data_IF_199899482027
#
_entry.id   IF_199899482027
#
_cell.length_a   1.000
_cell.length_b   1.000
_cell.length_c   1.000
_cell.angle_alpha   90.00
_cell.angle_beta   90.00
_cell.angle_gamma   90.00
#
_symmetry.space_group_name_H-M   'P 1'
#
loop_
_entity.id
_entity.type
_entity.pdbx_description
1 polymer ?
#
# COMPACT_ATOMS: atom_id res chain seq x y z
N UNK A 1 1.06 5.16 39.03
CA UNK A 1 0.07 6.58 38.24
C UNK A 1 -0.08 6.29 37.52
N UNK A 2 -0.62 7.09 36.80
CA UNK A 2 -0.81 7.10 35.27
C UNK A 2 -0.02 8.54 35.12
N UNK A 3 0.89 8.48 33.77
CA UNK A 3 1.24 9.91 33.43
C UNK A 3 0.71 11.04 33.25
N UNK A 4 0.72 11.86 33.50
CA UNK A 4 0.42 13.37 33.01
C UNK A 4 0.64 13.21 31.62
N UNK A 5 -0.24 14.14 30.40
CA UNK A 5 -0.39 14.49 28.92
C UNK A 5 0.86 15.19 29.19
N UNK A 6 1.89 15.64 29.63
CA UNK A 6 2.75 16.45 29.50
C UNK A 6 4.31 15.78 29.73
N UNK A 7 4.03 14.33 30.74
CA UNK A 7 5.02 13.65 30.79
C UNK A 7 5.04 12.21 30.07
N UNK A 8 3.33 12.25 29.25
CA UNK A 8 3.57 11.28 27.77
C UNK A 8 4.45 12.22 26.88
N UNK A 9 4.11 13.57 26.71
CA UNK A 9 4.66 14.21 25.73
C UNK A 9 6.26 14.10 25.37
N UNK A 10 6.40 14.39 27.17
CA UNK A 10 8.15 14.85 27.25
C UNK A 10 8.91 13.19 27.11
N UNK A 11 7.94 12.19 27.50
CA UNK A 11 8.66 10.55 27.69
C UNK A 11 8.67 9.93 26.09
N UNK A 12 7.62 10.49 25.13
CA UNK A 12 7.55 10.12 23.82
C UNK A 12 8.53 10.66 23.12
N UNK A 13 8.87 12.26 23.45
CA UNK A 13 10.34 12.76 22.89
C UNK A 13 11.35 12.60 23.34
N UNK A 14 11.23 11.32 24.60
CA UNK A 14 12.97 11.49 24.78
C UNK A 14 13.32 9.96 24.59
N UNK A 15 12.46 9.55 24.43
CA UNK A 15 11.87 7.86 24.61
C UNK A 15 11.20 7.20 22.72
N UNK A 16 11.28 7.54 22.24
CA UNK A 16 10.27 7.25 20.92
C UNK A 16 11.07 7.61 19.57
N UNK A 17 11.23 6.79 18.87
CA UNK A 17 11.52 7.03 17.40
C UNK A 17 10.89 7.41 16.60
N UNK A 18 10.53 7.84 15.71
CA UNK A 18 8.93 8.55 15.11
C UNK A 18 9.54 8.07 14.03
N UNK A 19 9.11 7.17 12.99
CA UNK A 19 9.29 6.33 11.45
C UNK A 19 9.08 7.94 10.72
N UNK A 20 10.32 7.91 9.60
CA UNK A 20 9.99 9.50 8.77
C UNK A 20 9.88 10.61 9.52
N UNK A 21 10.16 11.15 10.69
CA UNK A 21 9.99 11.72 11.10
C UNK A 21 11.75 12.48 11.88
N UNK A 22 11.41 14.01 11.74
CA UNK A 22 12.58 15.10 12.03
C UNK A 22 12.18 15.90 13.10
N UNK A 23 12.94 15.93 14.28
CA UNK A 23 12.58 16.62 15.15
C UNK A 23 11.72 18.07 15.36
N UNK A 24 13.00 18.70 14.35
CA UNK A 24 12.68 20.24 13.57
C UNK A 24 11.14 20.17 12.78
N UNK A 25 10.38 19.35 12.25
CA UNK A 25 9.24 19.62 11.80
C UNK A 25 8.32 19.88 13.08
N UNK A 26 8.28 19.15 13.56
CA UNK A 26 7.18 18.68 14.55
C UNK A 26 7.47 18.59 16.00
N UNK A 27 7.54 19.58 16.60
CA UNK A 27 7.79 20.47 18.22
C UNK A 27 7.00 19.06 19.36
N UNK A 28 5.85 18.92 18.91
CA UNK A 28 4.61 18.12 19.68
C UNK A 28 4.28 16.66 18.99
N UNK A 29 4.45 15.56 19.49
CA UNK A 29 3.37 14.65 19.26
C UNK A 29 1.69 14.64 19.15
N UNK A 30 1.10 14.18 18.23
CA UNK A 30 -0.26 13.87 18.42
C UNK A 30 -0.73 12.60 19.13
N UNK A 31 -1.02 12.48 20.63
CA UNK A 31 -1.32 11.47 21.03
C UNK A 31 -2.86 10.84 20.90
N UNK A 32 -2.83 9.60 20.43
CA UNK A 32 -3.95 9.00 19.81
C UNK A 32 -4.32 8.12 21.04
N UNK A 33 -5.99 8.38 21.72
CA UNK A 33 -6.28 7.59 22.70
C UNK A 33 -7.36 6.59 22.05
N UNK A 34 -8.26 7.24 21.71
CA UNK A 34 -9.66 6.41 21.02
C UNK A 34 -9.55 6.32 19.94
N UNK A 35 -10.43 5.25 19.41
CA UNK A 35 -10.85 4.99 17.82
C UNK A 35 -12.18 4.51 17.87
N UNK A 36 -13.24 5.27 16.58
CA UNK A 36 -14.45 4.65 16.56
C UNK A 36 -15.09 4.65 15.29
N UNK A 37 -15.15 3.66 14.48
CA UNK A 37 -15.46 3.52 12.86
C UNK A 37 -14.65 4.19 11.93
N UNK A 38 -14.99 5.20 11.79
CA UNK A 38 -13.77 6.32 11.23
C UNK A 38 -13.62 7.49 11.55
N UNK A 39 -13.67 7.63 13.54
CA UNK A 39 -13.15 8.81 14.26
C UNK A 39 -11.91 8.37 14.94
N UNK A 40 -11.30 9.03 15.35
CA UNK A 40 -10.13 9.14 16.21
C UNK A 40 -10.28 10.19 17.05
N UNK A 41 -9.53 10.04 18.40
CA UNK A 41 -9.74 10.84 18.89
C UNK A 41 -8.08 11.28 20.16
N UNK A 42 -7.67 12.54 20.07
CA UNK A 42 -6.15 12.77 20.35
C UNK A 42 -6.38 12.91 22.26
N UNK A 43 -5.57 12.93 23.05
CA UNK A 43 -5.37 13.01 24.41
C UNK A 43 -5.98 14.24 24.83
N UNK A 44 -5.93 15.27 23.79
CA UNK A 44 -6.83 16.92 24.44
C UNK A 44 -8.12 16.13 24.20
N UNK A 45 -9.12 15.68 23.45
CA UNK A 45 -10.15 14.98 23.53
C UNK A 45 -10.95 15.60 22.18
N UNK A 46 -9.58 16.03 21.21
CA UNK A 46 -10.36 16.51 19.75
C UNK A 46 -10.38 15.46 18.82
N UNK A 47 -11.58 15.43 18.24
CA UNK A 47 -12.21 14.91 17.63
C UNK A 47 -11.89 14.84 16.00
N UNK A 48 -11.63 13.76 15.43
CA UNK A 48 -10.55 14.01 13.68
C UNK A 48 -11.51 12.98 12.87
N UNK A 49 -11.91 12.82 11.82
CA UNK A 49 -12.34 11.87 10.71
C UNK A 49 -10.82 11.51 10.03
N UNK A 50 -10.92 9.99 10.22
CA UNK A 50 -9.58 9.48 9.99
C UNK A 50 -9.53 9.18 8.34
N UNK A 51 -9.35 10.16 7.49
CA UNK A 51 -9.10 10.53 6.23
C UNK A 51 -8.28 9.08 5.86
N UNK A 52 -7.53 8.59 6.11
CA UNK A 52 -6.18 7.69 6.04
C UNK A 52 -6.37 6.01 6.47
N UNK A 53 -7.29 5.72 7.03
CA UNK A 53 -7.60 4.66 7.51
C UNK A 53 -6.02 4.17 8.67
N UNK A 54 -5.92 4.93 9.44
CA UNK A 54 -4.75 4.85 10.34
C UNK A 54 -3.34 5.22 9.42
N UNK A 55 -2.80 4.03 8.72
CA UNK A 55 -2.11 4.32 7.58
C UNK A 55 -1.92 2.87 6.73
N UNK A 56 -3.33 3.27 5.83
CA UNK A 56 -3.96 2.58 4.56
C UNK A 56 -4.55 1.26 5.21
N UNK A 57 -4.77 0.63 6.56
CA UNK A 57 -4.87 -0.30 7.08
C UNK A 57 -6.23 -0.79 7.73
N UNK A 58 -6.70 0.29 8.45
CA UNK A 58 -7.96 0.36 9.17
C UNK A 58 -8.94 -0.06 8.28
N UNK A 59 -9.35 -0.92 7.98
CA UNK A 59 -10.43 -0.77 6.46
C UNK A 59 -12.27 -1.50 7.68
N UNK A 60 -12.26 -1.93 8.40
CA UNK A 60 -13.00 -2.14 8.88
C UNK A 60 -14.01 -1.61 10.00
N UNK A 61 -12.67 -0.22 10.00
CA UNK A 61 -12.87 0.76 11.42
C UNK A 61 -12.28 0.50 13.01
N UNK A 62 -12.12 1.54 13.08
CA UNK A 62 -11.42 1.59 15.01
C UNK A 62 -12.52 1.11 15.55
N UNK A 63 -12.08 0.33 16.87
CA UNK A 63 -13.26 -0.10 18.57
C UNK A 63 -14.04 -1.58 17.50
N UNK A 64 -13.53 -2.23 16.78
CA UNK A 64 -14.39 -3.46 16.26
C UNK A 64 -14.16 -4.69 17.33
N UNK A 65 -14.90 -4.43 18.25
CA UNK A 65 -14.84 -5.51 19.65
C UNK A 65 -14.77 -7.10 19.27
N UNK A 66 -15.19 -7.42 18.39
CA UNK A 66 -15.29 -9.11 17.20
C UNK A 66 -13.63 -9.13 17.17
N UNK A 67 -13.12 -8.30 16.64
CA UNK A 67 -11.27 -8.38 16.16
C UNK A 67 -10.85 -8.73 17.92
N UNK A 68 -11.34 -7.79 18.67
CA UNK A 68 -10.51 -8.02 20.48
C UNK A 68 -10.76 -9.78 20.71
N UNK A 69 -11.65 -9.73 20.49
CA UNK A 69 -12.50 -10.96 21.39
C UNK A 69 -11.85 -11.96 20.76
N UNK A 70 -11.32 -12.12 19.13
CA UNK A 70 -11.05 -12.99 18.54
C UNK A 70 -9.32 -13.29 19.29
N UNK A 71 -8.99 -12.18 19.18
CA UNK A 71 -7.50 -12.13 19.67
C UNK A 71 -7.54 -12.76 21.47
N UNK A 72 -8.21 -11.85 21.90
CA UNK A 72 -8.42 -12.38 23.70
C UNK A 72 -8.64 -14.07 23.39
N UNK A 73 -9.71 -14.42 22.86
CA UNK A 73 -9.95 -16.07 22.91
C UNK A 73 -8.78 -16.73 22.42
N UNK A 74 -8.14 -16.51 21.33
CA UNK A 74 -7.00 -17.24 20.84
C UNK A 74 -5.96 -17.41 21.63
N UNK A 75 -5.32 -16.16 22.05
CA UNK A 75 -4.15 -16.04 23.09
C UNK A 75 -4.63 -16.49 24.14
N UNK A 76 -5.86 -17.40 24.92
CA UNK A 76 -6.41 -18.11 26.09
C UNK A 76 -5.51 -19.23 25.93
N UNK A 77 -6.09 -19.95 24.51
CA UNK A 77 -6.30 -21.11 23.89
C UNK A 77 -4.87 -21.48 23.74
N UNK A 78 -4.14 -21.28 22.48
CA UNK A 78 -2.76 -20.95 22.20
C UNK A 78 -2.12 -19.48 21.64
N UNK A 79 -1.51 -18.78 22.60
CA UNK A 79 -1.31 -17.14 22.10
C UNK A 79 -0.07 -17.71 21.12
N UNK A 80 0.93 -18.48 20.94
CA UNK A 80 1.63 -19.07 19.62
C UNK A 80 2.38 -19.84 19.86
N UNK A 81 3.14 -20.64 18.75
CA UNK A 81 3.49 -21.52 18.73
C UNK A 81 3.87 -21.41 17.02
N UNK A 82 5.36 -22.13 17.04
CA UNK A 82 5.92 -22.14 15.96
C UNK A 82 5.65 -22.71 14.80
N UNK A 83 5.29 -22.56 13.35
CA UNK A 83 5.26 -22.59 12.28
C UNK A 83 6.56 -23.41 11.61
N UNK A 84 7.71 -24.21 12.40
CA UNK A 84 8.98 -24.24 11.81
C UNK A 84 8.68 -26.10 11.59
N UNK A 85 9.29 -26.35 10.73
CA UNK A 85 9.48 -28.01 10.48
C UNK A 85 8.38 -28.82 10.17
N UNK A 86 7.37 -28.52 9.63
CA UNK A 86 6.35 -28.92 9.71
C UNK A 86 4.80 -28.85 10.63
N UNK A 87 5.28 -28.36 11.91
CA UNK A 87 4.31 -27.49 12.57
C UNK A 87 3.65 -26.50 12.02
N UNK A 88 2.24 -26.44 12.53
CA UNK A 88 1.39 -25.66 12.51
C UNK A 88 -0.05 -25.52 13.05
N UNK A 89 -0.84 -24.80 12.54
CA UNK A 89 -1.90 -24.08 13.86
C UNK A 89 -3.43 -23.93 13.11
N UNK A 90 -4.53 -24.32 14.05
CA UNK A 90 -5.51 -24.20 13.44
C UNK A 90 -6.23 -22.90 12.71
N UNK A 91 -5.80 -21.41 13.27
CA UNK A 91 -5.98 -20.60 12.80
C UNK A 91 -5.26 -20.22 11.59
N UNK A 92 -3.92 -20.36 11.26
CA UNK A 92 -3.00 -20.28 10.47
C UNK A 92 -3.50 -21.26 8.83
N UNK A 93 -4.11 -22.11 8.92
CA UNK A 93 -4.74 -23.14 8.01
C UNK A 93 -6.28 -22.72 7.41
N UNK A 94 -7.33 -22.32 8.57
CA UNK A 94 -8.24 -21.72 8.43
C UNK A 94 -7.60 -20.60 7.42
N UNK A 95 -6.98 -19.29 7.80
CA UNK A 95 -6.44 -18.28 7.24
C UNK A 95 -5.81 -18.59 5.71
N UNK A 96 -5.28 -19.47 5.53
CA UNK A 96 -4.80 -20.30 4.00
C UNK A 96 -6.00 -20.73 3.32
N UNK A 97 -7.09 -20.75 3.66
CA UNK A 97 -8.07 -21.40 3.09
C UNK A 97 -9.00 -20.16 2.76
N UNK A 98 -9.32 -18.88 3.53
CA UNK A 98 -10.17 -18.04 3.14
C UNK A 98 -9.52 -17.08 2.58
N UNK A 99 -8.04 -17.18 2.50
CA UNK A 99 -7.13 -16.14 1.22
C UNK A 99 -7.63 -17.29 0.31
N UNK A 100 -7.35 -18.48 -0.03
CA UNK A 100 -7.39 -18.82 -1.58
C UNK A 100 -9.05 -18.88 -1.70
N UNK A 101 -10.21 -18.87 -0.88
CA UNK A 101 -11.87 -18.46 -1.73
C UNK A 101 -11.66 -16.91 -1.87
N UNK A 102 -11.07 -15.84 -1.78
CA UNK A 102 -11.37 -14.29 -1.66
C UNK A 102 -10.26 -14.16 -2.91
N UNK A 103 -9.09 -14.77 -3.20
CA UNK A 103 -7.91 -14.40 -4.07
C UNK A 103 -7.99 -15.01 -5.75
N UNK A 104 -7.27 -14.89 -6.77
CA UNK A 104 -7.20 -15.10 -7.80
C UNK A 104 -7.45 -16.22 -8.14
N UNK A 105 -7.80 -17.21 -8.99
CA UNK A 105 -7.83 -18.55 -9.14
C UNK A 105 -6.97 -19.44 -9.55
N UNK A 106 -5.41 -18.71 -9.61
CA UNK A 106 -4.31 -19.22 -10.17
C UNK A 106 -3.47 -19.61 -8.94
N UNK A 107 -4.10 -18.70 -7.84
CA UNK A 107 -3.44 -18.97 -6.48
C UNK A 107 -3.36 -20.31 -5.95
N UNK A 108 -2.76 -20.95 -5.18
CA UNK A 108 -2.54 -22.41 -4.65
C UNK A 108 -2.04 -22.00 -3.16
N UNK A 109 -0.99 -21.44 -2.74
CA UNK A 109 -0.64 -21.39 -1.36
C UNK A 109 -0.45 -19.87 -0.76
N UNK A 110 -0.31 -19.98 1.08
CA UNK A 110 0.58 -18.63 1.11
C UNK A 110 1.35 -18.69 2.01
N UNK A 111 2.41 -18.25 1.97
CA UNK A 111 3.25 -17.92 2.88
C UNK A 111 2.81 -16.64 4.22
N UNK A 112 2.73 -16.59 5.27
CA UNK A 112 2.89 -16.09 6.16
C UNK A 112 3.68 -15.27 6.57
N UNK A 113 4.01 -13.83 6.97
CA UNK A 113 4.68 -12.99 7.19
C UNK A 113 4.39 -11.54 8.62
N UNK A 114 4.86 -10.59 9.00
CA UNK A 114 4.36 -9.78 9.97
C UNK A 114 4.07 -8.44 9.61
N UNK A 115 4.17 -8.31 8.14
CA UNK A 115 4.33 -7.14 7.17
C UNK A 115 4.33 -6.97 6.26
N UNK A 116 4.10 -5.91 5.31
CA UNK A 116 4.19 -5.65 4.08
C UNK A 116 6.00 -6.06 3.68
N UNK A 117 6.96 -5.12 4.06
CA UNK A 117 8.08 -4.68 4.13
C UNK A 117 8.29 -6.39 3.45
N UNK A 118 8.04 -7.53 4.86
CA UNK A 118 8.31 -8.68 5.02
C UNK A 118 7.69 -10.01 3.87
N UNK A 119 6.50 -9.20 3.54
CA UNK A 119 5.84 -9.87 2.32
C UNK A 119 6.46 -10.01 0.98
N UNK A 120 7.29 -8.24 0.39
CA UNK A 120 8.32 -8.35 -0.17
C UNK A 120 9.10 -9.09 -0.96
N UNK A 121 10.00 -9.23 0.42
CA UNK A 121 11.16 -9.91 1.12
C UNK A 121 11.27 -11.46 0.06
N UNK A 122 9.79 -11.73 0.98
CA UNK A 122 9.48 -13.04 0.52
C UNK A 122 9.08 -13.81 -0.64
N UNK A 123 8.74 -12.03 -1.48
CA UNK A 123 8.21 -12.74 -2.67
C UNK A 123 9.61 -12.29 -3.98
N UNK A 124 10.72 -11.56 -3.87
CA UNK A 124 11.50 -11.51 -4.55
C UNK A 124 12.37 -12.86 -4.03
N UNK A 125 12.51 -13.56 -2.84
CA UNK A 125 13.15 -14.73 -2.46
C UNK A 125 12.43 -15.69 -3.20
N UNK A 126 11.02 -15.94 -3.31
CA UNK A 126 10.30 -16.89 -3.95
C UNK A 126 10.73 -16.44 -5.83
N UNK A 127 10.62 -15.54 -6.37
CA UNK A 127 10.55 -15.31 -7.58
C UNK A 127 12.46 -15.89 -8.03
N UNK A 128 13.11 -15.82 -7.17
CA UNK A 128 14.32 -16.29 -7.44
C UNK A 128 15.04 -17.39 -7.24
N UNK A 129 13.99 -17.88 -6.00
CA UNK A 129 14.07 -19.59 -5.55
C UNK A 129 13.43 -20.41 -7.18
N UNK A 130 11.92 -19.56 -7.67
CA UNK A 130 11.52 -20.52 -8.96
C UNK A 130 12.11 -20.61 -9.96
N UNK A 131 13.09 -19.52 -10.10
CA UNK A 131 13.65 -19.52 -11.68
C UNK A 131 14.45 -20.52 -11.10
N UNK A 132 15.45 -20.43 -9.95
CA UNK A 132 16.39 -21.36 -9.90
C UNK A 132 15.76 -23.35 -9.60
N UNK A 133 14.61 -23.31 -9.27
CA UNK A 133 14.13 -24.53 -9.33
C UNK A 133 13.80 -25.52 -10.78
N UNK A 134 13.35 -24.59 -11.95
CA UNK A 134 13.35 -24.56 -12.88
C UNK A 134 13.89 -24.66 -14.04
N UNK A 135 15.65 -24.36 -13.46
CA UNK A 135 16.71 -24.38 -14.38
C UNK A 135 17.47 -23.20 -14.73
N UNK A 136 16.93 -22.03 -14.47
CA UNK A 136 17.06 -20.19 -15.20
C UNK A 136 17.72 -20.07 -13.57
N UNK A 137 18.82 -19.88 -13.89
CA UNK A 137 19.37 -19.47 -11.66
C UNK A 137 19.85 -18.11 -12.23
N UNK A 138 19.90 -17.67 -13.29
CA UNK A 138 20.62 -16.39 -13.63
C UNK A 138 19.74 -15.40 -13.33
N UNK A 139 18.00 -15.57 -13.52
CA UNK A 139 17.18 -14.42 -13.61
C UNK A 139 16.91 -13.96 -11.68
N UNK A 140 17.71 -13.11 -11.60
CA UNK A 140 17.61 -12.80 -10.00
C UNK A 140 17.31 -11.52 -9.94
N UNK A 141 17.39 -10.48 -11.36
CA UNK A 141 16.91 -9.02 -11.50
C UNK A 141 15.10 -8.83 -11.39
N UNK A 142 14.87 -7.69 -10.33
CA UNK A 142 13.85 -7.36 -10.04
C UNK A 142 13.66 -5.71 -11.03
N UNK A 143 12.38 -5.60 -11.36
CA UNK A 143 12.02 -4.73 -12.31
C UNK A 143 10.70 -3.60 -11.25
N UNK A 144 10.78 -2.66 -10.69
CA UNK A 144 9.73 -1.86 -10.00
C UNK A 144 10.03 -0.71 -10.61
N UNK A 145 8.91 0.51 -10.43
CA UNK A 145 8.57 1.55 -10.75
C UNK A 145 8.94 2.79 -9.37
N UNK A 146 9.29 3.71 -10.54
CA UNK A 146 9.60 5.14 -10.07
C UNK A 146 8.60 5.65 -9.29
N UNK A 147 8.59 6.12 -7.90
CA UNK A 147 7.43 6.33 -7.32
C UNK A 147 6.53 5.35 -6.41
N UNK A 148 6.81 3.68 -6.73
CA UNK A 148 6.47 2.98 -5.91
C UNK A 148 7.35 2.65 -4.75
N UNK A 149 6.25 2.14 -3.43
CA UNK A 149 6.47 1.50 -2.52
C UNK A 149 6.49 0.32 -2.18
N UNK A 150 7.40 -0.67 -1.82
CA UNK A 150 7.58 -1.66 -1.25
C UNK A 150 7.94 -2.28 -0.08
N UNK A 151 8.49 -1.13 0.76
CA UNK A 151 8.86 -1.22 2.16
C UNK A 151 10.22 -0.95 2.15
N UNK A 152 10.87 -1.09 3.33
CA UNK A 152 11.90 -0.22 4.20
C UNK A 152 13.07 -1.61 4.62
N UNK A 153 12.96 -2.33 4.35
CA UNK A 153 14.23 -3.69 4.51
C UNK A 153 14.92 -3.39 2.99
N UNK A 154 15.89 -3.49 3.23
CA UNK A 154 16.91 -3.50 2.18
C UNK A 154 16.90 -3.69 0.93
N UNK A 155 16.59 -5.08 0.50
CA UNK A 155 15.72 -5.27 -0.40
C UNK A 155 13.99 -4.56 -1.08
N UNK A 156 13.73 -4.43 -0.02
CA UNK A 156 12.18 -3.71 -0.51
C UNK A 156 12.13 -2.46 -0.40
N UNK A 157 13.42 -1.31 0.28
CA UNK A 157 13.68 -0.23 0.07
C UNK A 157 14.43 -0.48 -1.63
N UNK A 158 15.75 -1.29 -1.84
CA UNK A 158 15.66 -1.34 -2.98
C UNK A 158 14.67 -1.37 -4.39
N UNK A 159 13.70 -1.86 -4.20
CA UNK A 159 12.89 -1.81 -4.94
C UNK A 159 11.77 -1.03 -5.29
N UNK A 160 11.59 -0.35 -3.44
CA UNK A 160 11.24 1.37 -3.66
C UNK A 160 11.42 2.29 -4.21
N UNK A 161 11.04 2.77 -5.10
CA UNK A 161 11.45 3.74 -6.18
C UNK A 161 11.44 5.33 -5.94
N UNK A 162 11.29 5.21 -4.68
CA UNK A 162 11.22 7.08 -3.75
C UNK A 162 12.83 7.23 -3.48
N UNK A 163 13.41 8.29 -4.09
CA UNK A 163 14.72 8.09 -3.81
C UNK A 163 15.34 8.93 -2.38
N UNK A 164 13.82 9.17 -1.69
CA UNK A 164 13.87 9.72 -0.37
C UNK A 164 14.37 8.87 0.62
N UNK A 165 14.45 7.50 0.17
CA UNK A 165 14.66 6.17 1.35
C UNK A 165 16.22 5.73 0.95
N UNK A 166 16.56 6.54 -0.11
CA UNK A 166 18.02 5.71 -0.09
C UNK A 166 19.09 6.34 0.65
N UNK A 167 19.16 7.89 0.07
CA UNK A 167 20.19 8.84 0.44
C UNK A 167 21.54 8.57 1.46
N UNK A 168 20.43 7.97 3.04
CA UNK A 168 20.72 7.47 4.63
C UNK A 168 21.29 6.33 4.78
N UNK A 169 20.42 5.19 3.29
CA UNK A 169 20.94 3.44 3.43
C UNK A 169 21.42 3.30 2.21
N UNK A 170 21.96 4.10 1.68
CA UNK A 170 22.85 3.16 0.25
C UNK A 170 23.95 2.79 0.89
N UNK A 171 25.04 1.79 0.10
CA UNK A 171 24.35 1.04 -0.85
C UNK A 171 23.17 0.25 -0.86
N UNK A 172 22.38 0.54 -2.04
CA UNK A 172 21.46 -0.27 -2.18
C UNK A 172 21.88 -2.05 -2.82
N UNK A 173 20.62 -2.73 -2.92
CA UNK A 173 20.90 -4.31 -2.84
C UNK A 173 20.71 -4.29 -4.07
N UNK A 174 22.09 -4.88 -4.73
CA UNK A 174 22.23 -4.78 -6.51
C UNK A 174 20.98 -5.88 -7.20
N UNK A 175 20.51 -5.60 -8.65
CA UNK A 175 19.69 -6.51 -9.39
C UNK A 175 18.19 -5.74 -8.70
N UNK A 176 18.18 -4.98 -8.60
CA UNK A 176 17.23 -3.75 -8.64
C UNK A 176 16.99 -2.91 -9.50
N UNK A 177 15.85 -2.65 -10.23
CA UNK A 177 15.71 -1.57 -11.95
C UNK A 177 14.90 -0.90 -11.64
N UNK A 178 15.30 0.25 -11.56
CA UNK A 178 13.48 1.16 -11.77
C UNK A 178 13.35 1.47 -13.53
N UNK A 179 12.02 1.99 -13.83
CA UNK A 179 11.51 2.25 -14.97
C UNK A 179 10.09 3.16 -14.23
N UNK A 180 9.87 4.07 -15.78
CA UNK A 180 9.20 5.05 -15.42
C UNK A 180 7.61 4.95 -14.48
N UNK A 181 7.09 5.81 -13.98
CA UNK A 181 5.43 5.24 -13.47
C UNK A 181 5.03 5.50 -14.43
N UNK A 182 3.56 4.96 -14.24
CA UNK A 182 2.35 4.40 -15.24
C UNK A 182 1.73 5.76 -15.20
N UNK A 183 1.93 7.07 -14.49
CA UNK A 183 1.22 8.06 -14.02
C UNK A 183 0.46 9.33 -14.96
N UNK A 184 -0.39 9.16 -15.61
CA UNK A 184 -0.81 9.97 -17.17
C UNK A 184 -0.54 11.43 -16.92
N UNK A 185 -0.59 12.05 -16.02
CA UNK A 185 -0.46 13.54 -15.72
C UNK A 185 0.76 14.06 -15.76
N UNK A 186 1.67 12.98 -15.30
CA UNK A 186 3.28 13.65 -15.93
C UNK A 186 3.96 12.34 -16.74
N UNK A 187 3.27 11.80 -17.14
CA UNK A 187 3.95 10.27 -17.79
C UNK A 187 4.93 11.02 -19.19
N UNK A 188 6.23 11.05 -19.44
CA UNK A 188 6.79 11.19 -20.31
C UNK A 188 7.89 9.88 -21.12
N UNK A 189 7.28 10.47 -22.83
CA UNK A 189 7.82 9.56 -23.29
C UNK A 189 6.96 8.65 -24.18
N UNK A 190 5.96 9.07 -24.25
CA UNK A 190 4.87 8.58 -25.08
C UNK A 190 4.69 9.23 -26.30
N UNK A 191 4.75 8.04 -27.34
CA UNK A 191 5.00 8.28 -28.95
C UNK A 191 3.95 8.99 -29.28
N UNK A 192 3.69 9.36 -30.68
CA UNK A 192 2.53 9.76 -31.04
C UNK A 192 1.39 8.97 -31.13
N UNK A 193 0.19 8.99 -31.30
CA UNK A 193 -0.57 7.99 -30.71
C UNK A 193 -0.55 6.83 -29.64
N UNK A 194 0.28 6.89 -29.14
CA UNK A 194 0.48 6.30 -27.82
C UNK A 194 -0.27 6.51 -26.77
N UNK A 195 -1.07 6.02 -25.83
CA UNK A 195 -1.30 5.74 -24.66
C UNK A 195 -0.60 5.71 -23.68
N UNK A 196 -0.69 6.19 -22.35
CA UNK A 196 0.10 6.31 -21.15
C UNK A 196 0.86 4.54 -20.97
N UNK A 197 -0.64 3.88 -20.97
CA UNK A 197 -0.28 2.35 -20.42
C UNK A 197 0.20 1.81 -21.75
N UNK A 198 0.41 2.12 -22.60
CA UNK A 198 1.51 1.40 -24.02
C UNK A 198 2.50 2.04 -23.66
N UNK A 199 3.25 3.37 -23.41
CA UNK A 199 4.46 3.78 -23.05
C UNK A 199 4.43 3.00 -22.03
N UNK A 200 4.26 2.99 -21.19
CA UNK A 200 4.33 2.37 -19.73
C UNK A 200 5.14 0.86 -19.32
N UNK A 201 3.93 0.24 -20.55
CA UNK A 201 4.68 -1.25 -20.63
C UNK A 201 5.27 -1.13 -21.28
N UNK A 202 5.26 -0.57 -22.88
CA UNK A 202 6.69 -0.37 -23.29
C UNK A 202 7.74 -0.26 -22.66
N UNK A 203 7.82 0.47 -22.05
CA UNK A 203 9.12 0.91 -20.95
C UNK A 203 9.73 -0.48 -20.27
N UNK A 204 8.75 -1.55 -20.16
CA UNK A 204 9.02 -2.45 -18.98
C UNK A 204 9.68 -3.18 -19.93
N UNK A 205 9.11 -3.64 -21.07
CA UNK A 205 9.58 -4.41 -21.91
C UNK A 205 10.86 -4.07 -22.96
N UNK A 206 11.20 -2.98 -22.73
CA UNK A 206 12.69 -2.19 -23.20
C UNK A 206 13.66 -2.68 -22.03
N UNK A 207 12.93 -2.11 -20.66
CA UNK A 207 14.05 -2.59 -19.58
C UNK A 207 14.40 -4.16 -19.46
N UNK A 208 13.62 -4.60 -19.72
CA UNK A 208 14.01 -6.24 -19.74
C UNK A 208 14.38 -7.01 -20.62
N UNK A 209 14.48 -5.87 -21.87
CA UNK A 209 15.52 -6.55 -22.97
C UNK A 209 16.98 -5.80 -22.96
N UNK A 210 16.87 -4.89 -22.43
CA UNK A 210 18.12 -4.02 -22.31
C UNK A 210 18.83 -5.04 -21.19
N UNK A 211 18.40 -5.03 -20.18
CA UNK A 211 18.94 -5.98 -18.84
C UNK A 211 18.98 -7.74 -19.29
N UNK A 212 18.42 -8.10 -20.05
CA UNK A 212 18.65 -9.51 -20.87
C UNK A 212 17.50 -10.31 -20.17
N UNK A 213 16.53 -10.88 -21.14
CA UNK A 213 15.16 -11.62 -20.67
C UNK A 213 15.78 -12.76 -19.44
N UNK A 214 16.52 -13.36 -19.74
CA UNK A 214 17.57 -14.60 -18.91
C UNK A 214 17.80 -14.26 -17.36
N UNK A 215 18.02 -12.73 -17.30
CA UNK A 215 18.50 -12.77 -16.00
C UNK A 215 17.78 -11.61 -15.30
N UNK A 216 16.43 -11.46 -15.68
CA UNK A 216 15.54 -10.60 -15.16
C UNK A 216 14.06 -12.11 -14.64
N UNK A 217 14.21 -11.82 -13.06
CA UNK A 217 13.47 -12.70 -12.37
C UNK A 217 11.53 -12.21 -12.20
N UNK A 218 11.01 -10.99 -12.08
CA UNK A 218 10.39 -10.39 -12.06
C UNK A 218 10.16 -9.27 -11.68
N UNK A 219 8.82 -8.43 -12.65
CA UNK A 219 8.46 -7.11 -11.91
C UNK A 219 7.37 -7.05 -10.78
N UNK A 220 8.21 -6.05 -10.03
CA UNK A 220 7.23 -5.88 -9.05
C UNK A 220 6.08 -4.43 -9.80
N UNK A 221 5.00 -4.37 -8.71
CA UNK A 221 3.96 -3.29 -9.19
C UNK A 221 2.73 -3.64 -8.16
N UNK A 222 2.70 -1.89 -7.04
CA UNK A 222 1.65 -1.79 -7.27
C UNK A 222 0.18 -1.59 -7.76
N UNK A 223 -1.15 -2.03 -8.49
CA UNK A 223 -2.16 -1.91 -8.87
C UNK A 223 -2.31 -0.50 -8.88
N UNK A 224 -2.39 0.07 -7.83
CA UNK A 224 -2.37 1.46 -8.10
C UNK A 224 -1.47 2.13 -6.79
N UNK A 225 -0.57 3.28 -6.87
CA UNK A 225 0.39 3.45 -5.95
C UNK A 225 -0.50 4.13 -4.93
N UNK A 226 0.27 3.23 -4.04
CA UNK A 226 -0.55 3.95 -2.61
C UNK A 226 0.50 5.62 -2.52
N UNK A 227 1.54 5.22 -1.51
CA UNK A 227 2.33 6.20 -0.67
C UNK A 227 3.13 7.16 -1.61
N UNK A 228 3.13 6.72 -3.20
CA UNK A 228 3.71 7.28 -4.09
C UNK A 228 2.73 8.74 -4.76
N UNK A 229 1.77 8.40 -4.67
CA UNK A 229 0.77 9.71 -4.45
C UNK A 229 -1.07 9.20 -5.24
N UNK A 230 -1.29 8.12 -4.71
CA UNK A 230 -2.40 7.52 -5.06
C UNK A 230 -2.08 7.47 -6.66
N UNK A 231 -1.53 7.08 -7.44
CA UNK A 231 -1.27 7.00 -9.24
C UNK A 231 -2.18 5.97 -9.64
N UNK A 232 -3.33 6.14 -10.45
CA UNK A 232 -4.08 5.59 -10.83
C UNK A 232 -3.29 5.22 -12.75
N UNK A 233 -2.89 4.28 -13.14
CA UNK A 233 -2.91 3.47 -14.46
C UNK A 233 -3.63 3.80 -15.45
N UNK A 234 -3.80 4.00 -16.49
CA UNK A 234 -4.70 3.79 -17.57
C UNK A 234 -5.19 2.42 -17.68
N UNK A 235 -6.04 2.26 -18.24
CA UNK A 235 -7.16 0.52 -18.18
C UNK A 235 -6.51 -0.51 -18.47
N UNK A 236 -5.67 0.24 -19.62
CA UNK A 236 -4.97 -0.78 -21.00
C UNK A 236 -3.57 -1.14 -20.56
N UNK A 237 -3.05 -0.41 -19.49
CA UNK A 237 -1.81 -0.85 -18.53
C UNK A 237 -1.62 -2.10 -18.06
N UNK A 238 -2.21 -2.79 -17.45
CA UNK A 238 -1.87 -3.84 -16.73
C UNK A 238 -2.06 -4.92 -17.31
N UNK A 239 -3.15 -5.37 -18.66
CA UNK A 239 -3.30 -6.21 -19.35
C UNK A 239 -1.59 -6.31 -20.45
N UNK A 240 -1.25 -4.92 -20.55
CA UNK A 240 -0.19 -4.92 -21.21
C UNK A 240 0.84 -5.47 -20.34
N UNK A 241 0.94 -5.11 -18.95
CA UNK A 241 2.26 -5.86 -18.56
C UNK A 241 1.94 -7.10 -18.24
N UNK A 242 0.99 -7.85 -18.14
CA UNK A 242 0.64 -9.07 -18.21
C UNK A 242 1.41 -9.70 -19.29
N UNK A 243 1.16 -9.29 -20.77
CA UNK A 243 1.25 -9.78 -21.91
C UNK A 243 2.63 -9.81 -22.10
N UNK A 244 3.54 -8.64 -21.23
CA UNK A 244 4.89 -8.57 -21.75
C UNK A 244 5.60 -9.01 -20.32
N UNK A 245 5.47 -9.27 -19.50
CA UNK A 245 5.55 -10.78 -18.78
C UNK A 245 6.02 -11.69 -19.11
N UNK A 246 4.63 -12.11 -19.54
CA UNK A 246 4.26 -13.85 -20.17
C UNK A 246 5.06 -13.75 -21.87
N UNK A 247 5.26 -13.29 -22.43
CA UNK A 247 6.02 -12.71 -23.48
C UNK A 247 7.65 -13.40 -23.27
N UNK A 248 7.81 -12.60 -22.35
CA UNK A 248 9.80 -12.61 -21.77
C UNK A 248 9.86 -13.55 -20.72
N UNK A 249 8.86 -14.08 -20.14
CA UNK A 249 9.21 -15.04 -19.14
C UNK A 249 9.48 -14.70 -18.04
N UNK A 250 8.83 -13.33 -17.25
CA UNK A 250 9.59 -12.79 -15.71
C UNK A 250 7.75 -12.96 -15.31
N UNK A 251 8.11 -13.39 -13.83
CA UNK A 251 7.20 -13.33 -13.24
C UNK A 251 6.32 -11.87 -12.77
N UNK A 252 5.18 -12.10 -12.58
CA UNK A 252 4.42 -10.79 -12.36
C UNK A 252 4.02 -10.69 -10.43
N UNK A 253 4.77 -9.52 -9.61
CA UNK A 253 4.62 -9.62 -8.68
C UNK A 253 3.37 -8.36 -8.10
N UNK A 254 2.44 -8.62 -7.81
CA UNK A 254 1.03 -7.58 -7.68
C UNK A 254 1.67 -7.22 -6.03
N UNK A 255 2.08 -6.29 -5.93
CA UNK A 255 1.95 -5.58 -4.58
C UNK A 255 0.53 -4.86 -4.03
N UNK A 256 -0.03 -6.17 -3.25
CA UNK A 256 -1.58 -5.23 -2.86
C UNK A 256 -1.38 -5.21 -1.60
N UNK A 257 -0.49 -4.85 -0.73
CA UNK A 257 -0.78 -4.33 0.58
C UNK A 257 -1.25 -2.93 0.72
N UNK A 258 -1.69 -2.11 0.18
CA UNK A 258 -2.72 -0.82 0.02
C UNK A 258 -3.71 -1.55 -0.55
N UNK A 259 -3.75 -1.71 -1.59
CA UNK A 259 -5.33 -1.96 -2.40
C UNK A 259 -5.85 -3.05 -2.43
N UNK A 260 -5.61 -4.12 -1.88
CA UNK A 260 -5.96 -5.33 -1.39
C UNK A 260 -7.03 -5.18 -0.11
N UNK A 261 -7.81 -6.14 0.20
CA UNK A 261 -8.76 -6.43 1.09
C UNK A 261 -9.98 -5.20 1.19
N UNK A 262 -10.79 -5.22 -0.16
CA UNK A 262 -11.72 -4.23 -0.21
C UNK A 262 -11.42 -3.03 -0.56
N UNK A 263 -10.02 -2.58 -0.37
CA UNK A 263 -10.04 -1.18 -0.70
C UNK A 263 -10.08 -0.46 -1.73
N UNK A 264 -9.94 -1.39 -2.89
CA UNK A 264 -10.50 -0.52 -4.36
C UNK A 264 -11.92 -0.94 -4.59
N UNK A 265 -12.88 -1.34 -3.92
CA UNK A 265 -14.17 -2.07 -4.08
C UNK A 265 -13.99 -3.50 -4.97
N UNK A 266 -13.11 -4.21 -4.64
CA UNK A 266 -12.83 -5.44 -4.95
C UNK A 266 -12.25 -6.13 -3.73
N UNK A 267 -12.01 -7.44 -3.87
CA UNK A 267 -10.66 -8.16 -2.48
C UNK A 267 -9.62 -8.06 -3.28
N UNK A 268 -9.48 -7.41 -4.31
CA UNK A 268 -7.93 -7.34 -4.63
C UNK A 268 -7.82 -6.55 -5.92
N UNK A 269 -7.23 -5.57 -6.21
CA UNK A 269 -7.19 -4.56 -7.16
C UNK A 269 -6.87 -4.94 -8.68
N UNK A 270 -5.85 -6.02 -8.94
CA UNK A 270 -5.97 -6.31 -10.15
C UNK A 270 -7.24 -7.19 -11.06
N UNK A 271 -8.07 -7.48 -10.15
CA UNK A 271 -9.41 -7.82 -10.55
C UNK A 271 -10.30 -7.05 -11.20
N UNK A 272 -9.86 -5.78 -11.12
CA UNK A 272 -10.60 -4.34 -11.91
C UNK A 272 -10.00 -4.63 -13.35
N UNK A 273 -9.14 -5.22 -13.55
CA UNK A 273 -8.50 -5.22 -14.99
C UNK A 273 -8.60 -6.91 -15.60
N UNK A 274 -8.97 -7.56 -14.87
CA UNK A 274 -8.50 -9.23 -14.99
C UNK A 274 -7.60 -9.87 -15.62
N UNK A 275 -6.63 -9.35 -14.67
CA UNK A 275 -4.88 -9.41 -14.37
C UNK A 275 -4.81 -10.51 -13.36
N UNK A 276 -4.08 -11.72 -13.52
CA UNK A 276 -3.81 -12.26 -12.42
C UNK A 276 -2.07 -12.55 -12.82
N UNK A 277 -1.51 -12.06 -11.12
CA UNK A 277 -0.30 -12.42 -11.48
C UNK A 277 0.17 -13.72 -10.83
N UNK A 278 1.67 -13.50 -10.66
CA UNK A 278 1.91 -15.05 -10.33
C UNK A 278 2.58 -15.38 -8.88
N UNK A 279 2.89 -14.09 -8.33
CA UNK A 279 3.02 -13.91 -6.84
C UNK A 279 2.40 -12.55 -6.30
N UNK A 280 1.10 -12.52 -5.27
CA UNK A 280 0.58 -11.43 -4.62
C UNK A 280 1.38 -11.39 -3.31
N UNK A 281 1.81 -9.81 -2.94
CA UNK A 281 1.83 -9.69 -1.30
C UNK A 281 1.17 -8.62 -0.73
N UNK A 282 0.57 -9.10 0.16
CA UNK A 282 -0.44 -8.67 1.10
C UNK A 282 0.04 -8.50 2.63
N UNK A 283 -0.77 -7.16 3.54
CA UNK A 283 -0.80 -6.67 4.76
C UNK A 283 -1.72 -6.10 4.83
N UNK A 284 -1.37 -5.04 6.09
CA UNK A 284 -2.29 -3.73 6.54
C UNK A 284 -3.74 -4.03 6.27
N UNK A 285 -4.79 -4.34 5.41
CA UNK A 285 -5.98 -4.52 5.57
C UNK A 285 -6.48 -6.16 5.76
N UNK A 286 -5.67 -7.30 6.00
CA UNK A 286 -5.37 -8.47 6.10
C UNK A 286 -6.22 -8.78 7.87
N UNK A 287 -5.37 -7.69 8.66
CA UNK A 287 -6.19 -7.66 9.93
C UNK A 287 -6.78 -6.48 10.39
N UNK A 288 -7.08 -5.64 9.22
CA UNK A 288 -7.51 -4.15 9.54
C UNK A 288 -6.39 -3.54 10.70
N UNK A 289 -5.20 -3.87 10.94
CA UNK A 289 -4.32 -2.79 11.89
C UNK A 289 -4.25 -3.22 12.64
N UNK A 290 -5.29 -3.80 12.93
CA UNK A 290 -5.59 -4.75 15.02
C UNK A 290 -4.58 -5.63 15.18
N UNK A 291 -3.91 -6.29 14.50
CA UNK A 291 -2.29 -6.98 15.11
C UNK A 291 -1.47 -7.10 13.34
N UNK A 292 -0.13 -7.30 13.85
CA UNK A 292 0.78 -7.05 12.59
C UNK A 292 0.92 -8.45 12.05
N UNK A 293 0.63 -8.67 10.56
CA UNK A 293 -0.28 -9.78 9.56
C UNK A 293 0.94 -9.10 8.06
N UNK A 294 1.13 -10.22 7.34
CA UNK A 294 1.49 -10.25 5.81
C UNK A 294 1.73 -11.32 5.47
N UNK A 295 2.33 -11.22 3.94
CA UNK A 295 2.18 -12.84 3.70
C UNK A 295 2.37 -12.58 1.94
N UNK A 296 2.40 -13.57 1.32
CA UNK A 296 2.88 -13.79 -0.10
C UNK A 296 1.40 -15.06 -0.49
N UNK A 297 0.70 -14.67 -1.77
CA UNK A 297 0.02 -15.63 -2.19
C UNK A 297 0.67 -16.23 -3.68
N UNK A 298 1.08 -17.42 -4.14
CA UNK A 298 1.80 -18.13 -4.91
C UNK A 298 0.93 -18.71 -5.95
N UNK A 299 1.15 -18.98 -7.17
CA UNK A 299 0.57 -19.87 -8.16
C UNK A 299 1.11 -21.50 -7.76
N UNK A 300 -0.46 -22.17 -8.46
CA UNK A 300 0.21 -23.54 -8.50
C UNK A 300 1.49 -23.89 -9.24
N UNK A 301 1.61 -23.30 -10.17
CA UNK A 301 3.34 -23.59 -10.60
C UNK A 301 4.12 -23.79 -9.85
N UNK A 302 4.06 -22.28 -9.32
CA UNK A 302 5.26 -21.82 -7.90
C UNK A 302 5.68 -22.86 -6.91
N UNK A 303 4.23 -23.49 -6.52
CA UNK A 303 4.45 -24.24 -5.79
C UNK A 303 4.62 -25.45 -5.90
N UNK A 304 4.02 -25.80 -7.32
CA UNK A 304 5.26 -27.26 -7.73
C UNK A 304 6.40 -27.56 -7.88
N UNK A 305 6.98 -26.04 -8.30
CA UNK A 305 8.70 -26.27 -8.11
C UNK A 305 8.66 -26.12 -7.16
N UNK A 306 8.42 -25.64 -6.18
CA UNK A 306 8.98 -25.69 -4.51
C UNK A 306 9.02 -27.40 -3.75
N UNK A 307 7.52 -27.93 -4.39
CA UNK A 307 7.46 -29.28 -4.30
C UNK A 307 8.78 -30.28 -4.86
N UNK A 308 9.10 -29.81 -5.92
CA UNK A 308 10.25 -30.60 -6.86
C UNK A 308 11.62 -30.51 -6.40
N UNK A 309 12.00 -29.69 -6.08
CA UNK A 309 13.56 -29.58 -5.86
C UNK A 309 14.09 -30.68 -4.41
N UNK A 310 15.06 -31.11 -4.55
CA UNK A 310 15.47 -32.05 -3.64
C UNK A 310 15.46 -31.32 -2.04
N UNK A 311 15.36 -32.37 -1.03
CA UNK A 311 15.39 -31.68 0.25
C UNK A 311 16.28 -30.90 0.73
N UNK A 312 17.76 -30.78 0.36
CA UNK A 312 18.86 -30.40 0.26
C UNK A 312 18.76 -28.48 -0.34
N UNK A 313 17.91 -28.81 -1.28
CA UNK A 313 17.51 -27.58 -1.82
C UNK A 313 16.41 -26.59 -1.64
N UNK A 314 15.91 -27.25 -0.40
CA UNK A 314 14.31 -26.64 0.02
C UNK A 314 14.64 -24.52 -0.05
N UNK A 315 13.05 -24.39 -0.04
CA UNK A 315 12.95 -23.17 0.31
C UNK A 315 13.50 -22.57 1.78
N UNK A 316 14.54 -22.27 1.53
CA UNK A 316 14.92 -21.98 3.31
C UNK A 316 14.91 -20.57 3.51
N UNK A 317 13.60 -20.06 3.88
CA UNK A 317 13.00 -18.42 3.76
C UNK A 317 12.05 -19.24 5.57
N UNK A 318 12.02 -18.02 6.58
CA UNK A 318 11.51 -18.68 7.54
C UNK A 318 11.43 -16.94 8.56
N UNK A 319 10.29 -16.69 9.33
CA UNK A 319 9.94 -15.56 10.04
C UNK A 319 9.53 -16.47 11.50
N UNK A 320 10.27 -15.79 12.64
CA UNK A 320 9.84 -16.26 13.77
C UNK A 320 8.05 -16.52 13.64
N UNK A 321 7.58 -15.38 13.61
CA UNK A 321 6.36 -14.80 13.16
C UNK A 321 4.89 -15.37 12.44
N UNK A 322 6.13 -15.90 11.66
CA UNK A 322 5.27 -16.57 10.39
C UNK A 322 4.15 -17.65 10.84
N UNK A 323 2.68 -17.51 10.43
CA UNK A 323 1.90 -18.04 11.20
C UNK A 323 1.03 -18.08 12.22
N UNK A 324 1.48 -17.05 13.26
CA UNK A 324 1.15 -16.70 14.35
C UNK A 324 -0.24 -16.62 15.10
N UNK A 325 -0.78 -17.38 15.47
CA UNK A 325 -2.12 -17.99 15.50
C UNK A 325 -2.98 -16.76 15.84
N UNK A 326 -2.55 -16.19 17.04
CA UNK A 326 -3.52 -14.70 17.06
C UNK A 326 -3.92 -13.64 15.99
N UNK A 327 -2.63 -13.77 15.38
CA UNK A 327 -3.31 -12.27 14.13
C UNK A 327 -3.73 -13.50 13.22
N UNK A 328 -3.06 -14.85 13.00
CA UNK A 328 -4.26 -15.26 12.07
C UNK A 328 -6.19 -15.13 12.52
N UNK A 329 -6.20 -15.74 13.51
CA UNK A 329 -7.60 -15.72 14.05
C UNK A 329 -7.89 -14.56 13.88
N UNK A 330 -7.48 -13.32 14.06
CA UNK A 330 -7.89 -11.87 14.23
C UNK A 330 -8.09 -11.40 12.26
N UNK A 331 -7.46 -12.08 11.74
CA UNK A 331 -7.06 -12.09 10.27
C UNK A 331 -8.72 -12.97 9.77
N UNK A 332 -9.12 -13.80 10.16
CA UNK A 332 -10.18 -14.46 9.60
C UNK A 332 -11.30 -14.19 9.96
N UNK A 333 -11.11 -13.14 11.86
CA UNK A 333 -12.23 -12.38 12.13
C UNK A 333 -12.85 -11.28 11.17
N UNK A 334 -11.55 -10.76 10.77
CA UNK A 334 -11.49 -9.63 10.00
C UNK A 334 -12.25 -9.61 8.26
N UNK A 335 -11.73 -11.02 7.78
CA UNK A 335 -12.13 -11.37 6.42
C UNK A 335 -13.53 -11.56 6.55
N UNK A 336 -13.90 -12.06 7.57
CA UNK A 336 -15.52 -12.55 8.04
C UNK A 336 -16.56 -11.05 8.30
N UNK A 337 -16.03 -10.37 8.74
CA UNK A 337 -16.45 -9.07 8.73
C UNK A 337 -16.99 -8.31 7.68
N UNK A 338 -15.88 -8.05 6.84
CA UNK A 338 -15.62 -7.31 5.43
C UNK A 338 -16.95 -8.63 4.70
N UNK A 339 -17.27 -9.77 4.56
CA UNK A 339 -18.11 -10.25 4.04
C UNK A 339 -19.13 -9.99 4.45
N UNK A 340 -19.52 -10.44 5.65
CA UNK A 340 -21.15 -10.02 6.17
C UNK A 340 -21.53 -8.62 5.88
N UNK A 341 -20.42 -7.86 6.01
CA UNK A 341 -20.73 -6.55 5.84
C UNK A 341 -20.64 -6.04 4.14
N UNK A 342 -20.25 -6.76 3.56
CA UNK A 342 -20.10 -6.50 1.99
C UNK A 342 -19.09 -5.36 2.02
N UNK A 343 -18.05 -4.67 2.67
CA UNK A 343 -17.29 -3.71 2.55
C UNK A 343 -16.80 -3.28 1.34
N UNK A 344 -16.52 -4.07 0.39
CA UNK A 344 -16.22 -3.90 -1.46
C UNK A 344 -17.31 -3.05 -2.15
N UNK A 345 -18.73 -3.46 -1.26
CA UNK A 345 -19.74 -2.13 -1.83
C UNK A 345 -19.32 -1.00 -1.28
N UNK A 346 -19.50 -0.78 -0.35
CA UNK A 346 -19.84 0.73 0.55
C UNK A 346 -18.14 0.87 0.07
N UNK A 347 -16.92 0.79 -0.38
CA UNK A 347 -15.91 1.27 -0.57
C UNK A 347 -15.96 1.86 -2.04
N UNK A 348 -16.78 1.22 -3.26
CA UNK A 348 -17.45 1.39 -4.27
C UNK A 348 -17.78 2.45 -4.26
N UNK A 349 -18.97 2.67 -3.47
CA UNK A 349 -20.04 3.48 -3.34
C UNK A 349 -19.47 5.08 -2.57
N UNK A 350 -18.96 4.91 -1.73
CA UNK A 350 -18.49 6.10 -0.95
C UNK A 350 -17.28 6.71 -1.46
N UNK A 351 -16.29 5.76 -2.48
CA UNK A 351 -15.09 5.94 -3.07
C UNK A 351 -15.57 6.84 -4.45
N UNK A 352 -16.71 6.36 -5.37
CA UNK A 352 -17.71 7.46 -5.97
C UNK A 352 -17.93 8.40 -5.72
N UNK A 353 -18.69 8.25 -4.30
CA UNK A 353 -19.11 9.76 -3.75
C UNK A 353 -17.58 10.60 -3.52
N UNK A 354 -16.86 10.59 -2.74
CA UNK A 354 -15.75 10.86 -2.34
C UNK A 354 -15.01 11.75 -4.22
N UNK A 355 -14.85 10.99 -4.87
CA UNK A 355 -14.15 11.02 -6.02
C UNK A 355 -15.25 12.22 -6.76
N UNK A 356 -16.35 12.55 -6.68
CA UNK A 356 -17.26 13.56 -7.40
C UNK A 356 -17.21 14.53 -6.46
N UNK A 357 -17.38 14.37 -4.92
CA UNK A 357 -16.89 15.66 -4.35
C UNK A 357 -15.72 16.56 -4.34
N UNK A 358 -14.73 15.49 -4.64
CA UNK A 358 -13.41 16.31 -4.77
C UNK A 358 -12.92 16.69 -6.07
N UNK A 359 -13.96 16.58 -7.04
CA UNK A 359 -13.90 17.54 -8.53
C UNK A 359 -14.89 18.35 -8.27
N UNK A 360 -15.85 18.14 -7.65
CA UNK A 360 -16.84 19.48 -7.30
C UNK A 360 -15.80 20.44 -6.68
N UNK A 361 -14.82 20.22 -5.43
CA UNK A 361 -14.39 21.23 -5.01
C UNK A 361 -13.13 21.87 -5.80
N UNK A 362 -12.55 21.47 -6.61
CA UNK A 362 -11.40 21.28 -7.35
C UNK A 362 -11.06 21.45 -8.84
N UNK A 363 -12.33 21.85 -9.56
CA UNK A 363 -12.33 21.57 -10.73
C UNK A 363 -11.91 22.88 -11.51
N UNK A 364 -12.33 23.61 -11.08
CA UNK A 364 -12.18 24.49 -11.09
C UNK A 364 -11.03 25.31 -10.52
N UNK A 365 -9.90 25.31 -9.54
CA UNK A 365 -9.51 25.33 -8.69
C UNK A 365 -8.37 26.27 -9.52
N UNK A 366 -7.34 26.98 -9.69
CA UNK A 366 -6.22 27.16 -10.22
C UNK A 366 -4.81 26.54 -9.63
N UNK A 367 -4.57 25.72 -8.96
CA UNK A 367 -3.72 25.08 -8.41
C UNK A 367 -4.40 23.27 -8.37
N UNK A 368 -5.28 23.04 -8.85
CA UNK A 368 -4.93 21.87 -8.55
C UNK A 368 -4.77 21.35 -10.24
N UNK A 369 -3.71 20.62 -9.62
CA UNK A 369 -3.43 19.89 -11.03
C UNK A 369 -3.82 18.79 -11.70
N UNK A 370 -3.84 17.59 -10.69
CA UNK A 370 -5.10 16.39 -10.91
C UNK A 370 -5.37 16.04 -9.73
N UNK A 371 -6.66 15.42 -10.30
CA UNK A 371 -8.10 14.91 -8.93
C UNK A 371 -7.81 13.57 -9.34
N UNK A 372 -7.90 12.68 -8.54
CA UNK A 372 -7.31 10.82 -8.56
C UNK A 372 -8.48 10.53 -8.30
N UNK A 373 -8.97 9.63 -8.22
CA UNK A 373 -9.79 8.29 -7.77
C UNK A 373 -10.99 7.57 -8.57
N UNK A 374 -11.98 6.84 -8.19
CA UNK A 374 -12.74 6.24 -8.68
C UNK A 374 -12.70 4.60 -9.09
N UNK A 375 -11.80 4.20 -7.77
CA UNK A 375 -11.77 2.84 -7.95
C UNK A 375 -11.84 2.63 -5.94
N UNK A 376 -12.78 2.40 -5.90
CA UNK A 376 -12.99 2.25 -3.77
C UNK A 376 -12.84 3.89 -3.57
N UNK A 377 -12.35 3.42 -2.10
CA UNK A 377 -11.67 4.41 -1.42
C UNK A 377 -10.62 4.57 -1.20
N UNK A 378 -9.84 5.26 -2.80
CA UNK A 378 -8.53 5.59 -2.50
C UNK A 378 -8.41 7.01 -3.44
N UNK A 379 -8.21 7.98 -2.94
CA UNK A 379 -8.15 8.97 -3.70
C UNK A 379 -7.06 10.48 -3.82
N UNK A 380 -6.87 10.92 -4.35
CA UNK A 380 -5.95 12.15 -3.98
C UNK A 380 -6.40 13.17 -4.90
N UNK A 381 -6.01 14.84 -4.49
CA UNK A 381 -5.91 16.07 -5.10
C UNK A 381 -4.03 16.40 -5.30
N UNK A 382 -3.54 16.53 -6.51
CA UNK A 382 -2.13 16.89 -6.58
C UNK A 382 -2.64 18.54 -6.69
N UNK A 383 -1.84 19.46 -6.04
CA UNK A 383 -1.39 20.73 -5.87
C UNK A 383 -0.09 21.11 -6.81
N UNK A 384 -0.71 22.22 -8.22
CA UNK A 384 1.00 22.70 -8.53
C UNK A 384 0.42 24.27 -8.07
N UNK A 385 1.83 24.85 -8.73
CA UNK A 385 2.12 26.30 -8.94
C UNK A 385 1.14 27.06 -9.89
N UNK A 386 1.37 26.10 -11.13
CA UNK A 386 0.85 26.46 -12.37
C UNK A 386 0.12 25.19 -12.88
N UNK A 387 -0.81 25.24 -13.49
CA UNK A 387 -1.86 23.90 -14.08
C UNK A 387 -1.24 23.92 -15.70
N UNK A 388 -0.94 24.60 -16.22
CA UNK A 388 -0.62 24.64 -17.54
C UNK A 388 0.83 24.14 -18.06
N UNK A 389 1.67 24.53 -17.14
CA UNK A 389 3.43 23.88 -17.24
C UNK A 389 3.43 22.68 -16.16
N UNK A 390 2.22 22.70 -15.39
CA UNK A 390 2.56 21.63 -14.04
C UNK A 390 3.84 21.62 -13.38
N UNK A 391 3.97 22.96 -13.25
CA UNK A 391 4.96 23.43 -12.41
C UNK A 391 4.39 23.46 -10.93
N UNK A 392 5.56 22.24 -10.21
CA UNK A 392 5.49 22.31 -8.72
C UNK A 392 5.73 23.49 -7.62
N UNK A 393 5.25 24.05 -6.64
CA UNK A 393 5.54 25.04 -5.54
C UNK A 393 6.61 24.67 -5.36
N UNK A 394 7.51 26.01 -5.07
CA UNK A 394 8.73 25.85 -4.03
C UNK A 394 8.89 25.42 -3.37
N UNK A 395 9.86 24.46 -2.75
CA UNK A 395 9.83 23.39 -1.56
C UNK A 395 9.83 24.47 -0.09
N UNK A 396 10.09 25.83 -0.12
CA UNK A 396 10.32 26.50 1.18
C UNK A 396 8.69 27.30 1.23
N UNK A 397 8.06 26.46 0.26
CA UNK A 397 6.61 27.32 0.47
C UNK A 397 5.47 26.33 1.60
N UNK A 398 6.15 25.42 1.64
CA UNK A 398 5.81 24.22 2.81
C UNK A 398 4.34 23.74 2.40
N UNK A 399 4.14 23.54 0.83
CA UNK A 399 2.29 23.85 0.93
C UNK A 399 1.54 22.50 1.49
N UNK A 400 2.50 21.11 0.99
CA UNK A 400 2.02 19.97 1.95
C UNK A 400 1.41 20.27 3.59
N UNK A 401 3.03 20.45 4.38
CA UNK A 401 2.90 20.67 5.48
C UNK A 401 1.60 21.66 6.23
N UNK A 402 1.84 22.74 5.80
CA UNK A 402 0.41 23.66 5.90
C UNK A 402 -1.15 23.37 5.64
N UNK A 403 -1.37 22.11 4.51
CA UNK A 403 -2.23 21.28 3.83
C UNK A 403 -2.83 20.74 5.21
N UNK A 404 -1.78 20.12 6.00
CA UNK A 404 -1.85 18.87 7.01
C UNK A 404 -2.07 19.38 8.23
N UNK A 405 -1.98 20.16 8.60
CA UNK A 405 -2.32 21.31 9.81
C UNK A 405 -3.54 22.11 9.78
N UNK A 406 -3.88 22.91 8.42
CA UNK A 406 -5.13 23.26 8.28
C UNK A 406 -6.30 21.85 8.19
N UNK A 407 -6.33 20.88 7.63
CA UNK A 407 -7.12 19.78 7.88
C UNK A 407 -7.23 18.80 8.75
N UNK A 408 -6.38 19.13 9.79
CA UNK A 408 -6.22 18.63 10.93
C UNK A 408 -7.07 19.72 12.25
N UNK A 409 -6.67 21.43 12.45
CA UNK A 409 -7.36 22.25 12.41
C UNK A 409 -9.07 22.08 12.46
N UNK A 410 -9.87 21.42 11.52
CA UNK A 410 -10.60 21.54 10.51
C UNK A 410 -11.23 19.60 11.47
N UNK A 411 -10.38 19.11 11.90
CA UNK A 411 -10.61 17.91 12.56
C UNK A 411 -10.89 16.49 11.44
N UNK A 412 -9.83 16.75 10.10
CA UNK A 412 -9.59 15.92 9.90
C UNK A 412 -8.34 15.14 9.80
N UNK A 413 -7.85 14.17 9.78
CA UNK A 413 -6.37 13.49 10.01
C UNK A 413 -6.09 13.05 8.43
N UNK A 414 -5.34 13.06 7.67
CA UNK A 414 -5.05 12.26 6.16
C UNK A 414 -3.27 12.86 6.17
N UNK A 415 -2.82 12.38 5.23
CA UNK A 415 -1.51 12.41 4.83
C UNK A 415 -1.30 13.77 3.44
N UNK A 416 -0.64 14.48 3.67
CA UNK A 416 0.01 15.41 2.61
C UNK A 416 1.67 14.92 1.88
N UNK A 417 1.90 15.22 1.11
CA UNK A 417 2.86 14.71 0.53
C UNK A 417 3.75 15.77 -0.12
N UNK A 418 4.90 16.27 -0.12
CA UNK A 418 5.75 16.93 -0.62
C UNK A 418 6.18 16.26 -1.61
N UNK A 419 6.40 17.54 -2.63
CA UNK A 419 7.46 16.89 -3.73
C UNK A 419 9.08 16.36 -3.48
N UNK A 420 9.10 15.36 -3.64
CA UNK A 420 10.48 14.89 -3.32
C UNK A 420 11.51 13.89 -4.74
N UNK A 421 12.25 14.31 -5.11
CA UNK A 421 13.18 13.64 -6.20
C UNK A 421 13.41 14.14 -7.33
N UNK A 422 14.43 13.84 -8.42
CA UNK A 422 14.93 14.09 -9.82
C UNK A 422 13.92 13.75 -10.84
N UNK A 423 13.24 12.91 -10.15
CA UNK A 423 12.26 12.12 -11.77
C UNK A 423 10.77 12.78 -11.66
N UNK A 424 9.95 12.81 -12.70
CA UNK A 424 8.68 13.49 -12.55
C UNK A 424 7.79 12.84 -11.37
N UNK A 425 7.89 13.35 -10.42
CA UNK A 425 6.86 13.26 -9.09
C UNK A 425 5.64 13.81 -8.98
N UNK A 426 4.69 13.61 -8.59
CA UNK A 426 3.52 14.31 -7.95
C UNK A 426 4.05 15.64 -7.03
N UNK A 427 3.07 17.00 -7.19
CA UNK A 427 3.11 17.48 -6.53
C UNK A 427 2.96 17.45 -4.83
N UNK A 428 2.70 18.64 -4.36
CA UNK A 428 2.00 18.61 -3.22
C UNK A 428 0.48 17.85 -2.99
N UNK A 429 0.30 16.75 -2.33
CA UNK A 429 -0.67 15.85 -2.80
C UNK A 429 -1.68 15.70 -1.52
N UNK A 430 -3.03 15.87 -1.14
CA UNK A 430 -3.71 15.50 -0.02
C UNK A 430 -4.32 13.93 -0.46
N UNK A 431 -4.33 12.74 0.44
CA UNK A 431 -4.46 11.77 0.23
C UNK A 431 -5.69 11.55 0.77
N UNK A 432 -6.53 10.67 0.57
CA UNK A 432 -8.01 10.23 0.65
C UNK A 432 -8.09 8.44 0.80
N UNK A 433 -7.84 8.02 1.95
CA UNK A 433 -8.21 6.59 2.06
C UNK A 433 -8.77 5.95 3.21
N UNK A 434 -9.98 6.48 3.70
CA UNK A 434 -10.82 6.70 4.96
C UNK A 434 -11.20 4.74 5.19
N UNK A 435 -11.74 4.82 6.15
CA UNK A 435 -12.05 3.74 6.56
C UNK A 435 -13.62 3.04 6.01
N UNK A 436 -13.30 1.76 5.54
CA UNK A 436 -14.69 1.30 4.11
C UNK A 436 -15.73 1.29 5.17
N UNK A 437 -15.91 1.92 6.29
CA UNK A 437 -17.63 2.04 6.85
C UNK A 437 -17.82 3.20 7.22
N UNK A 438 -17.36 3.77 6.30
CA UNK A 438 -17.00 5.37 6.16
C UNK A 438 -18.18 5.44 5.28
N UNK A 439 -19.29 6.92 6.61
CA UNK A 439 -20.44 7.12 5.71
C UNK A 439 -20.85 8.20 4.98
N UNK A 440 -21.77 8.58 4.41
CA UNK A 440 -21.54 9.88 2.88
C UNK A 440 -21.66 11.31 3.64
N UNK A 441 -22.02 11.28 4.75
CA UNK A 441 -21.75 12.66 5.78
C UNK A 441 -20.53 12.64 6.13
N UNK A 442 -19.62 11.81 6.48
CA UNK A 442 -18.31 11.88 6.81
C UNK A 442 -17.54 11.90 4.82
N UNK A 443 -18.07 11.41 4.81
CA UNK A 443 -17.27 11.55 3.25
C UNK A 443 -17.45 13.05 2.16
N UNK A 444 -18.57 13.32 2.58
CA UNK A 444 -18.68 15.24 1.85
C UNK A 444 -17.79 15.66 2.67
N UNK A 445 -17.83 15.90 4.22
CA UNK A 445 -16.61 16.33 5.15
C UNK A 445 -15.44 16.62 4.72
N UNK A 446 -14.98 15.20 4.53
CA UNK A 446 -13.62 15.00 3.70
C UNK A 446 -13.44 16.19 2.37
N UNK A 447 -13.97 15.87 1.78
CA UNK A 447 -14.03 16.93 0.56
C UNK A 447 -14.20 18.58 0.54
N UNK A 448 -14.88 18.73 1.53
CA UNK A 448 -15.28 19.81 2.23
C UNK A 448 -14.48 20.80 2.92
N UNK A 449 -13.53 19.88 3.76
CA UNK A 449 -12.54 20.11 5.06
C UNK A 449 -10.93 20.27 3.25
N UNK A 450 -11.18 19.38 2.53
CA UNK A 450 -9.92 19.86 1.52
C UNK A 450 -9.76 20.81 1.27
N UNK A 451 -11.62 21.21 0.50
CA UNK A 451 -11.51 22.73 -0.07
C UNK A 451 -11.28 23.85 1.17
N UNK A 452 -11.72 23.80 1.97
CA UNK A 452 -11.82 24.88 3.06
C UNK A 452 -9.77 25.24 3.36
N UNK A 453 -9.09 23.62 3.66
CA UNK A 453 -7.88 24.23 3.72
C UNK A 453 -7.16 24.46 2.56
N UNK A 454 -7.47 24.08 1.55
CA UNK A 454 -6.99 25.03 0.24
C UNK A 454 -6.73 26.39 0.10
N UNK A 455 -8.12 26.46 0.07
CA UNK A 455 -8.56 28.27 0.44
C UNK A 455 -7.36 28.69 1.35
N UNK A 456 -7.65 28.33 2.39
CA UNK A 456 -6.68 28.77 4.08
C UNK A 456 -5.59 28.85 3.20
N UNK A 457 -4.89 27.61 2.72
CA UNK A 457 -3.19 28.09 2.42
C UNK A 457 -2.55 29.00 1.10
N UNK A 458 -3.00 28.41 0.20
CA UNK A 458 -3.58 29.16 -0.99
C UNK A 458 -3.88 30.13 -1.28
N UNK A 459 -5.01 31.05 -0.95
CA UNK A 459 -6.02 31.63 -0.69
C UNK A 459 -6.88 31.77 -1.87
N UNK A 460 -7.38 30.94 -2.25
CA UNK A 460 -8.18 30.75 -3.73
C UNK A 460 -9.67 30.18 -3.74
#
# INVERSE_FOLDING_TARGET
MALTAAELVKADQEHLIHPLHHPSENAEPVIYVRGRGATVWDIGGHEYIDGLAGLWNVNVGHGRAELADAASTQMKELAYFTGYVGSSNIPAITLANRLMEITYDNMQAVFLASGGAEANESAFKTARFYWKAVGKPDKVKIISRHQAYHGVTLQAMSATGMSAYWKMFEPRVPGFVHIPTCYPYRFQGAKAGETVGQAAARALEEAILREGPDTVAAFIGEPIHGGGGVLYPTDDYWPRVREVCTRHNVLLIADEVITGFCRTGRWFALMHWNVKPDILSFAKGVTSGYLPLGGIMITKAIKGAMDSVKPEDRWMHAYTYSGHPTCCAVAVKNIEIMTRERLWENAAKMGDRLFAGLKVAFHDHPHAGDIRGGKGLLAAVELVEDRATQKNFAGDRKVAARLQAEMMKRGVVTRTRAVVGPHPAPGDTIYFAPPLVVTEAEVDRLSAVARDAVKAVLGT
#
